data_IF_959927531791
#
_entry.id   IF_959927531791
#
_cell.length_a   1.000
_cell.length_b   1.000
_cell.length_c   1.000
_cell.angle_alpha   90.00
_cell.angle_beta   90.00
_cell.angle_gamma   90.00
#
_symmetry.space_group_name_H-M   'P 1'
#
loop_
_entity.id
_entity.type
_entity.pdbx_description
1 polymer ?
#
# COMPACT_ATOMS: atom_id res chain seq x y z
N UNK A 1 -27.71 4.69 27.41
CA UNK A 1 -26.21 4.27 27.06
C UNK A 1 -26.15 2.89 26.62
N UNK A 2 -27.07 1.69 26.49
CA UNK A 2 -26.95 0.64 25.89
C UNK A 2 -27.31 0.15 24.65
N UNK A 3 -27.87 1.37 24.36
CA UNK A 3 -28.23 0.83 22.78
C UNK A 3 -27.07 2.03 21.42
N UNK A 4 -26.34 2.39 21.77
CA UNK A 4 -24.82 3.24 21.14
C UNK A 4 -23.75 2.33 21.59
N UNK A 5 -23.60 1.58 22.25
CA UNK A 5 -23.09 0.10 22.90
C UNK A 5 -22.99 -1.10 21.53
N UNK A 6 -24.93 -1.76 21.17
CA UNK A 6 -24.88 -2.56 20.42
C UNK A 6 -24.72 -2.28 18.77
N UNK A 7 -24.89 -0.69 18.84
CA UNK A 7 -24.33 -0.21 17.30
C UNK A 7 -23.21 -0.26 16.67
N UNK A 8 -22.21 0.37 18.06
CA UNK A 8 -20.57 0.03 17.79
C UNK A 8 -20.12 -1.25 17.36
N UNK A 9 -21.05 -2.28 18.53
CA UNK A 9 -20.74 -3.92 18.26
C UNK A 9 -20.76 -4.60 16.59
N UNK A 10 -22.25 -4.34 16.58
CA UNK A 10 -22.89 -4.00 15.08
C UNK A 10 -21.52 -3.73 13.69
N UNK A 11 -21.10 -2.68 13.87
CA UNK A 11 -19.83 -2.67 12.76
C UNK A 11 -18.54 -3.12 12.83
N UNK A 12 -18.35 -3.72 14.15
CA UNK A 12 -17.25 -4.40 14.31
C UNK A 12 -17.29 -6.11 13.29
N UNK A 13 -18.64 -6.69 13.60
CA UNK A 13 -19.17 -7.73 13.38
C UNK A 13 -19.57 -7.97 11.43
N UNK A 14 -19.97 -6.67 10.81
CA UNK A 14 -19.68 -6.26 9.67
C UNK A 14 -18.37 -6.17 9.11
N UNK A 15 -17.75 -6.69 9.37
CA UNK A 15 -16.46 -7.17 9.09
C UNK A 15 -15.80 -6.21 7.66
N UNK A 16 -15.02 -5.17 7.64
CA UNK A 16 -14.19 -4.68 6.88
C UNK A 16 -13.26 -5.67 5.65
N UNK A 17 -14.39 -6.22 5.15
CA UNK A 17 -13.50 -7.23 3.51
C UNK A 17 -12.93 -5.66 3.03
N UNK A 18 -11.90 -5.46 3.39
CA UNK A 18 -11.02 -5.26 2.53
C UNK A 18 -10.65 -5.82 1.58
N UNK A 19 -11.69 -5.59 -0.32
CA UNK A 19 -10.80 -6.66 -0.93
C UNK A 19 -9.15 -6.66 -1.22
N UNK A 20 -8.57 -7.27 -0.84
CA UNK A 20 -7.26 -8.01 -1.34
C UNK A 20 -7.22 -7.57 -2.68
N UNK A 21 -6.73 -6.45 -3.15
CA UNK A 21 -6.34 -5.71 -4.58
C UNK A 21 -5.56 -6.58 -5.44
N UNK A 22 -5.94 -7.98 -6.07
CA UNK A 22 -4.91 -8.88 -6.85
C UNK A 22 -4.93 -8.13 -8.09
N UNK A 23 -3.53 -8.02 -8.22
CA UNK A 23 -3.21 -7.72 -9.81
C UNK A 23 -1.69 -8.69 -10.26
N UNK A 24 -2.39 -8.92 -11.56
CA UNK A 24 -1.92 -9.96 -12.74
C UNK A 24 -0.76 -8.74 -12.74
N UNK A 25 0.13 -8.26 -12.85
CA UNK A 25 1.24 -7.60 -13.27
C UNK A 25 2.79 -8.43 -12.98
N UNK A 26 3.47 -8.47 -14.43
CA UNK A 26 4.51 -9.42 -14.55
C UNK A 26 5.84 -8.04 -14.43
N UNK A 27 6.29 -8.30 -13.16
CA UNK A 27 7.85 -6.99 -13.16
C UNK A 27 8.61 -7.97 -12.97
N UNK A 28 9.98 -7.38 -13.40
CA UNK A 28 10.98 -7.98 -13.13
C UNK A 28 11.60 -8.60 -11.77
N UNK A 29 12.25 -9.52 -11.30
CA UNK A 29 12.77 -9.39 -10.04
C UNK A 29 14.16 -8.91 -9.62
N UNK A 30 14.23 -7.50 -10.34
CA UNK A 30 15.62 -6.87 -10.19
C UNK A 30 15.33 -6.01 -8.94
N UNK A 31 16.15 -5.90 -8.17
CA UNK A 31 16.85 -5.14 -7.51
C UNK A 31 16.49 -3.79 -7.20
N UNK A 32 15.83 -2.87 -7.42
CA UNK A 32 16.27 -1.50 -8.45
C UNK A 32 14.78 -0.83 -7.14
N UNK A 33 15.23 -0.95 -5.95
CA UNK A 33 14.21 -0.28 -5.38
C UNK A 33 13.75 0.73 -5.31
N UNK A 34 12.99 1.58 -4.39
CA UNK A 34 12.11 2.93 -4.84
C UNK A 34 11.30 3.12 -3.68
N UNK A 35 10.71 4.08 -3.04
CA UNK A 35 10.55 4.69 -2.09
C UNK A 35 8.87 5.38 -2.73
N UNK A 36 8.07 4.92 -1.98
CA UNK A 36 6.24 5.70 -2.54
C UNK A 36 5.81 6.31 -1.50
N UNK A 37 5.36 7.60 -1.79
CA UNK A 37 4.74 8.88 -1.00
C UNK A 37 4.27 8.47 0.08
N UNK A 38 3.93 7.22 0.31
CA UNK A 38 3.37 5.96 1.66
C UNK A 38 3.79 5.63 2.43
N UNK A 39 5.57 5.71 1.93
CA UNK A 39 6.71 4.89 3.00
C UNK A 39 6.67 3.24 2.83
N UNK A 40 5.98 2.85 1.74
CA UNK A 40 6.19 1.78 1.38
C UNK A 40 7.52 1.40 0.33
N UNK A 41 8.47 0.60 0.72
CA UNK A 41 9.19 0.43 -0.21
C UNK A 41 8.88 -0.24 -1.39
N UNK A 42 9.03 -0.75 -2.56
CA UNK A 42 8.73 -1.37 -3.73
C UNK A 42 9.84 -1.68 -4.48
N UNK A 43 10.07 -3.27 -4.57
CA UNK A 43 11.41 -3.85 -5.51
C UNK A 43 11.66 -2.80 -6.74
N UNK A 44 10.83 -2.84 -7.40
CA UNK A 44 11.04 -1.90 -8.82
C UNK A 44 10.22 -0.75 -8.86
N UNK A 45 10.22 0.28 -10.03
CA UNK A 45 9.48 1.18 -10.02
C UNK A 45 8.18 0.44 -10.77
N UNK A 46 8.26 -0.70 -11.37
CA UNK A 46 6.94 -1.20 -12.20
C UNK A 46 6.23 -1.86 -11.15
N UNK A 47 6.79 -2.12 -9.81
CA UNK A 47 5.98 -2.99 -8.74
C UNK A 47 5.32 -1.46 -8.05
N UNK A 48 5.62 -0.67 -8.04
CA UNK A 48 5.20 0.44 -7.43
C UNK A 48 3.55 0.97 -8.27
N UNK A 49 4.19 1.00 -9.75
CA UNK A 49 3.18 1.08 -10.91
C UNK A 49 1.97 0.20 -10.70
N UNK A 50 2.48 -0.69 -10.80
CA UNK A 50 1.72 -2.01 -10.19
C UNK A 50 1.16 -1.61 -8.97
N UNK A 51 1.56 -1.28 -7.97
CA UNK A 51 0.73 -0.95 -6.80
C UNK A 51 -0.23 0.38 -6.85
N UNK A 52 -0.43 1.16 -7.75
CA UNK A 52 -0.87 2.22 -7.88
C UNK A 52 -2.23 1.82 -8.64
N UNK A 53 -2.39 0.25 -9.18
CA UNK A 53 -3.78 0.32 -9.79
C UNK A 53 -4.83 -0.45 -8.82
N UNK A 54 -4.01 -0.71 -7.61
CA UNK A 54 -5.10 -0.29 -6.01
C UNK A 54 -5.43 0.90 -5.70
N UNK A 55 -4.05 1.95 -5.03
CA UNK A 55 -4.09 2.81 -4.44
C UNK A 55 -3.48 3.84 -5.49
N UNK A 56 -4.44 4.44 -5.97
CA UNK A 56 -4.13 5.72 -6.86
C UNK A 56 -3.18 7.23 -6.57
N UNK A 57 -3.45 7.03 -4.64
CA UNK A 57 -2.63 7.87 -4.20
C UNK A 57 -1.30 8.12 -4.30
N UNK A 58 -0.90 6.40 -3.95
CA UNK A 58 0.52 6.11 -4.03
C UNK A 58 1.55 7.33 -5.19
N UNK A 59 2.51 7.56 -5.31
CA UNK A 59 3.03 8.23 -6.37
C UNK A 59 4.74 7.76 -5.81
N UNK A 60 5.67 8.22 -7.08
CA UNK A 60 7.17 7.51 -6.64
C UNK A 60 7.63 8.93 -5.52
N UNK A 61 8.20 8.76 -4.16
CA UNK A 61 8.60 9.22 -3.62
C UNK A 61 10.46 9.72 -3.80
N UNK A 62 11.39 8.67 -3.78
CA UNK A 62 12.73 9.00 -4.25
C UNK A 62 13.09 7.35 -4.29
N UNK A 63 13.96 7.47 -5.53
CA UNK A 63 14.65 5.99 -5.98
C UNK A 63 15.53 5.49 -4.15
N UNK A 64 15.67 4.09 -4.36
CA UNK A 64 15.82 3.76 -2.96
C UNK A 64 15.12 3.04 -1.89
N UNK A 65 15.32 2.26 -1.15
CA UNK A 65 14.38 2.19 -0.23
C UNK A 65 14.13 3.44 0.80
N UNK A 66 12.37 3.34 1.55
CA UNK A 66 12.61 4.20 2.70
C UNK A 66 13.09 3.93 3.79
N UNK A 67 13.24 5.05 4.29
CA UNK A 67 14.42 4.91 5.47
C UNK A 67 15.75 5.24 5.62
N UNK A 68 16.24 5.02 3.89
CA UNK A 68 17.60 4.84 3.34
C UNK A 68 17.05 6.21 2.24
N UNK A 69 17.76 7.00 2.81
CA UNK A 69 17.67 8.18 2.15
C UNK A 69 19.60 8.07 1.91
N UNK A 70 19.56 7.56 0.28
CA UNK A 70 20.80 7.61 -0.16
C UNK A 70 21.00 8.91 -0.72
N UNK A 71 21.25 9.66 0.21
CA UNK A 71 21.80 11.15 0.03
C UNK A 71 23.34 10.68 -0.94
N UNK A 72 22.68 11.80 -2.45
CA UNK A 72 23.35 12.26 -3.51
C UNK A 72 23.03 13.60 -3.75
#
# INVERSE_FOLDING_TARGET
MKLFSLLFILSLIFGVVVPACRKNCICPATANYVCATNGQTFLTLCDLRCEKKCDRRIKLYHKGRCGREFQG
#
